data_IF_213166974840
#
_entry.id   IF_213166974840
#
_cell.length_a   1.000
_cell.length_b   1.000
_cell.length_c   1.000
_cell.angle_alpha   90.00
_cell.angle_beta   90.00
_cell.angle_gamma   90.00
#
_symmetry.space_group_name_H-M   'P 1'
#
loop_
_entity.id
_entity.type
_entity.pdbx_description
1 polymer ?
#
# COMPACT_ATOMS: atom_id res chain seq x y z
N UNK A 1 -5.86 9.43 0.88
CA UNK A 1 -5.35 9.58 -0.43
C UNK A 1 -4.78 11.08 -0.87
N UNK A 2 -3.31 11.00 -1.76
CA UNK A 2 -2.47 11.67 -1.78
C UNK A 2 -2.50 12.84 -1.02
N UNK A 3 -1.97 12.35 0.25
CA UNK A 3 -1.55 13.37 1.57
C UNK A 3 -2.89 14.25 1.85
N UNK A 4 -4.07 14.16 1.40
CA UNK A 4 -5.23 14.45 1.84
C UNK A 4 -5.82 13.54 2.98
N UNK A 5 -6.11 13.99 3.74
CA UNK A 5 -6.88 13.31 5.30
C UNK A 5 -8.47 12.49 4.52
N UNK A 6 -8.66 11.29 4.43
CA UNK A 6 -10.20 10.78 4.54
C UNK A 6 -10.96 10.57 5.15
N UNK A 7 -11.41 11.31 5.38
CA UNK A 7 -12.83 11.10 6.92
C UNK A 7 -13.49 10.16 6.82
N UNK A 8 -13.70 9.23 5.86
CA UNK A 8 -14.55 8.10 5.42
C UNK A 8 -13.88 6.31 6.16
N UNK A 9 -14.51 6.00 7.21
CA UNK A 9 -14.28 5.02 7.49
C UNK A 9 -15.02 3.46 6.59
N UNK A 10 -15.11 3.97 4.97
CA UNK A 10 -15.07 3.11 3.90
C UNK A 10 -14.25 2.23 4.58
N UNK A 11 -15.00 0.63 4.70
CA UNK A 11 -14.03 -0.92 4.19
C UNK A 11 -13.20 -0.51 2.64
N UNK A 12 -11.91 -0.62 2.60
CA UNK A 12 -11.62 -1.02 1.43
C UNK A 12 -11.26 -2.61 0.98
N UNK A 13 -11.00 -2.82 0.00
CA UNK A 13 -9.98 -4.33 -0.09
C UNK A 13 -8.69 -4.27 -1.26
N UNK A 14 -7.53 -4.59 -0.69
CA UNK A 14 -6.34 -4.54 -1.24
C UNK A 14 -5.88 -5.44 -1.60
N UNK A 15 -5.76 -5.88 -2.79
CA UNK A 15 -5.34 -7.21 -3.71
C UNK A 15 -4.05 -7.09 -3.55
N UNK A 16 -3.24 -8.03 -3.03
CA UNK A 16 -2.06 -8.20 -3.48
C UNK A 16 -1.70 -9.62 -4.50
N UNK A 17 -1.68 -9.34 -6.01
CA UNK A 17 -1.33 -10.13 -6.79
C UNK A 17 0.31 -10.59 -7.82
N UNK A 18 0.12 -11.65 -7.92
CA UNK A 18 1.89 -12.02 -9.06
C UNK A 18 2.39 -10.81 -9.16
N UNK A 19 1.61 -9.78 -10.38
CA UNK A 19 2.20 -9.05 -11.29
C UNK A 19 1.17 -7.76 -10.42
N UNK A 20 1.04 -7.36 -9.75
CA UNK A 20 0.03 -5.95 -9.44
C UNK A 20 -0.51 -5.65 -8.60
N UNK A 21 -1.13 -4.67 -7.59
CA UNK A 21 -1.52 -4.34 -6.74
C UNK A 21 -3.05 -3.56 -7.19
N UNK A 22 -4.02 -3.81 -6.50
CA UNK A 22 -5.03 -3.44 -6.52
C UNK A 22 -5.87 -2.87 -5.38
N UNK A 23 -6.62 -1.91 -5.44
CA UNK A 23 -7.19 -1.24 -4.23
C UNK A 23 -8.85 -0.83 -4.58
N UNK A 24 -9.26 -1.58 -4.00
CA UNK A 24 -10.98 -1.42 -4.12
C UNK A 24 -12.19 -0.90 -3.36
N UNK A 25 -13.50 -0.39 -3.42
CA UNK A 25 -14.01 -0.27 -2.60
C UNK A 25 -15.63 -0.35 -3.23
N UNK A 26 -16.34 -1.33 -2.39
CA UNK A 26 -16.74 -2.75 -2.78
C UNK A 26 -16.51 -2.99 -4.30
N UNK A 27 -17.01 -2.20 -5.44
CA UNK A 27 -17.27 -3.11 -6.95
C UNK A 27 -16.34 -1.78 -7.98
N UNK A 28 -15.93 -1.06 -7.13
CA UNK A 28 -15.57 0.32 -7.73
C UNK A 28 -13.79 -0.07 -7.57
N UNK A 29 -12.69 -0.13 -9.03
CA UNK A 29 -11.41 -0.42 -8.71
C UNK A 29 -11.03 1.48 -8.53
N UNK A 30 -10.34 1.72 -7.45
CA UNK A 30 -9.68 3.17 -6.96
C UNK A 30 -8.39 3.07 -7.60
N UNK A 31 -7.62 2.25 -7.49
CA UNK A 31 -6.16 1.76 -8.16
C UNK A 31 -5.67 0.73 -8.25
N UNK A 32 -4.82 0.27 -9.24
CA UNK A 32 -4.89 -0.82 -10.35
C UNK A 32 -3.50 -0.83 -11.41
N UNK A 33 -2.36 -0.89 -10.21
CA UNK A 33 -1.13 -0.91 -11.21
C UNK A 33 0.21 -2.26 -10.75
N UNK A 34 0.31 -2.25 -11.85
CA UNK A 34 1.51 -3.22 -11.93
C UNK A 34 2.73 -2.89 -11.17
N UNK A 35 3.71 -3.94 -10.56
CA UNK A 35 4.82 -3.69 -10.26
C UNK A 35 5.92 -2.67 -11.05
N UNK A 36 6.37 -1.94 -10.64
CA UNK A 36 7.15 -0.89 -11.08
C UNK A 36 8.32 -0.21 -10.24
N UNK A 37 9.53 0.10 -10.69
CA UNK A 37 10.67 0.59 -9.92
C UNK A 37 10.55 2.26 -9.61
N UNK A 38 9.06 2.93 -9.60
CA UNK A 38 8.73 3.80 -9.21
C UNK A 38 7.69 3.83 -8.22
N UNK A 39 7.04 2.54 -7.79
CA UNK A 39 6.34 2.32 -7.08
C UNK A 39 6.97 2.53 -5.51
N UNK A 40 6.66 3.23 -4.78
CA UNK A 40 6.97 2.90 -3.11
C UNK A 40 5.58 1.91 -2.07
N UNK A 41 6.26 1.10 -1.11
CA UNK A 41 5.74 0.20 -0.41
C UNK A 41 6.45 0.73 0.75
N UNK A 42 5.71 0.81 1.86
CA UNK A 42 6.33 0.92 3.15
C UNK A 42 5.62 1.10 4.17
N UNK A 43 5.87 0.62 5.52
CA UNK A 43 5.22 1.25 6.55
C UNK A 43 5.27 2.27 7.11
N UNK A 44 4.18 2.86 7.98
CA UNK A 44 3.81 4.30 8.02
C UNK A 44 4.77 4.62 9.32
N UNK A 45 5.54 5.35 9.35
CA UNK A 45 6.08 5.82 10.56
C UNK A 45 5.67 7.12 10.63
N UNK A 46 5.23 7.43 12.05
CA UNK A 46 4.39 8.45 12.19
C UNK A 46 3.18 8.50 12.36
N UNK A 47 2.65 8.99 13.20
CA UNK A 47 0.32 8.70 13.59
C UNK A 47 0.40 7.84 14.51
N UNK A 48 1.06 7.90 16.28
CA UNK A 48 0.85 7.22 17.24
C UNK A 48 0.53 5.68 17.04
N UNK A 49 -0.32 5.05 17.66
CA UNK A 49 -0.62 3.32 17.95
C UNK A 49 -1.39 3.02 16.44
N UNK A 50 -1.94 4.29 15.78
CA UNK A 50 -2.19 3.70 14.25
C UNK A 50 -0.90 3.48 13.30
N UNK A 51 0.10 3.86 13.56
CA UNK A 51 1.44 3.85 12.54
C UNK A 51 1.78 2.35 12.59
N UNK A 52 1.69 1.08 14.01
CA UNK A 52 2.01 0.39 13.21
C UNK A 52 1.06 -0.80 12.72
N UNK A 53 0.11 -0.15 12.32
CA UNK A 53 -1.54 -0.48 11.42
C UNK A 53 -1.35 -0.23 10.30
N UNK A 54 -0.68 0.50 9.88
CA UNK A 54 -0.83 1.55 8.43
C UNK A 54 0.35 1.00 7.87
N UNK A 55 0.15 1.44 6.28
CA UNK A 55 0.90 1.03 5.16
C UNK A 55 0.86 2.22 4.21
N UNK A 56 1.91 2.55 4.19
CA UNK A 56 1.86 3.47 3.17
C UNK A 56 1.93 3.14 1.12
N UNK A 57 1.44 3.48 0.34
CA UNK A 57 1.46 3.16 -0.17
C UNK A 57 1.67 3.87 -2.05
N UNK A 58 2.46 3.85 -2.99
CA UNK A 58 2.74 4.74 -3.79
C UNK A 58 2.25 4.14 -5.27
N UNK A 59 1.06 4.28 -5.84
CA UNK A 59 1.25 3.20 -6.80
C UNK A 59 2.44 3.79 -8.22
N UNK A 60 2.10 5.42 -8.66
CA UNK A 60 2.97 6.09 -9.50
C UNK A 60 2.55 7.54 -8.44
N UNK A 61 3.55 8.39 -9.50
CA UNK A 61 3.90 9.37 -9.67
C UNK A 61 2.77 11.14 -8.42
N UNK A 62 1.36 10.63 -9.42
CA UNK A 62 0.48 11.06 -8.88
C UNK A 62 -0.69 10.65 -7.88
N UNK A 63 -0.82 9.10 -7.33
CA UNK A 63 -1.31 8.12 -6.54
C UNK A 63 -0.74 7.78 -5.34
N UNK A 64 -1.14 8.50 -4.49
CA UNK A 64 -0.55 7.58 -2.80
C UNK A 64 -1.32 7.59 -1.84
N UNK A 65 -1.65 6.66 -1.17
CA UNK A 65 -2.62 6.24 -0.09
C UNK A 65 -1.59 5.90 1.28
N UNK A 66 -2.39 5.79 1.97
CA UNK A 66 -2.22 5.37 3.93
C UNK A 66 -3.42 4.14 3.75
N UNK A 67 -3.21 2.89 3.84
CA UNK A 67 -4.02 1.87 4.26
C UNK A 67 -4.17 1.63 5.63
N UNK A 68 -4.95 1.83 6.61
CA UNK A 68 -4.71 1.12 8.17
C UNK A 68 -5.61 -0.57 8.28
N UNK A 69 -4.67 -1.01 8.21
CA UNK A 69 -5.11 -2.40 8.20
C UNK A 69 -5.81 -2.76 9.76
N UNK A 70 -6.84 -4.24 9.74
CA UNK A 70 -7.04 -4.44 11.08
C UNK A 70 -6.33 -5.01 12.06
N UNK A 71 -5.02 -5.55 11.91
CA UNK A 71 -4.21 -5.72 12.55
C UNK A 71 -2.67 -5.68 11.72
N UNK A 72 -1.73 -5.23 12.75
CA UNK A 72 -0.41 -5.08 12.19
C UNK A 72 0.01 -6.42 11.68
N UNK A 73 0.03 -7.47 12.15
CA UNK A 73 0.05 -8.59 11.25
C UNK A 73 -0.49 -8.90 9.89
N UNK A 74 -1.59 -8.39 9.14
CA UNK A 74 -1.98 -8.31 7.85
C UNK A 74 -1.24 -7.39 7.58
N UNK A 75 -1.24 -5.93 7.71
CA UNK A 75 -0.08 -5.03 7.46
C UNK A 75 1.22 -5.60 6.82
N UNK A 76 2.23 -6.22 7.78
CA UNK A 76 2.91 -6.93 7.55
C UNK A 76 3.18 -8.15 6.26
N UNK A 77 2.12 -8.48 6.51
CA UNK A 77 2.18 -9.78 5.72
C UNK A 77 2.16 -9.39 3.93
N UNK A 78 1.04 -7.84 4.26
CA UNK A 78 0.55 -7.50 3.02
C UNK A 78 1.80 -6.66 2.40
N UNK A 79 2.80 -6.43 3.25
CA UNK A 79 4.05 -5.74 2.47
C UNK A 79 4.88 -7.18 2.09
N UNK A 80 5.26 -7.92 3.28
CA UNK A 80 5.88 -8.60 2.69
C UNK A 80 5.60 -9.89 1.49
N UNK A 81 4.65 -9.93 1.21
CA UNK A 81 3.94 -10.46 -0.13
C UNK A 81 4.52 -9.78 -1.32
N UNK A 82 4.07 -8.41 -1.13
CA UNK A 82 3.88 -7.61 -1.92
C UNK A 82 5.56 -7.24 -2.88
N UNK A 83 6.38 -7.16 -1.88
CA UNK A 83 7.79 -7.35 -1.83
C UNK A 83 8.37 -8.73 -2.58
N UNK A 84 7.63 -9.78 -2.30
CA UNK A 84 8.36 -11.10 -2.81
C UNK A 84 7.52 -10.84 -4.41
N UNK A 85 6.29 -10.29 -4.64
CA UNK A 85 5.82 -10.52 -6.06
C UNK A 85 6.74 -9.74 -6.73
N UNK A 86 7.18 -8.37 -6.27
CA UNK A 86 7.64 -7.60 -6.88
C UNK A 86 9.57 -7.97 -7.47
N UNK A 87 9.62 -8.84 -6.37
CA UNK A 87 10.70 -9.22 -6.72
C UNK A 87 10.80 -10.68 -7.96
N UNK A 88 9.51 -11.04 -7.39
CA UNK A 88 10.15 -12.23 -8.38
C UNK A 88 9.63 -11.44 -10.04
N UNK A 89 8.94 -10.44 -10.10
CA UNK A 89 8.82 -9.72 -11.31
C UNK A 89 9.68 -8.91 -11.76
N UNK A 90 11.40 -9.11 -11.02
CA UNK A 90 12.59 -8.34 -11.14
C UNK A 90 12.42 -6.55 -11.10
N UNK A 91 11.14 -6.92 -10.01
CA UNK A 91 11.43 -4.94 -9.45
C UNK A 91 11.61 -5.07 -8.27
N UNK A 92 12.78 -4.04 -8.11
CA UNK A 92 13.09 -3.59 -6.50
C UNK A 92 12.07 -2.79 -6.11
N UNK A 93 11.07 -2.55 -5.29
CA UNK A 93 10.48 -1.21 -4.48
C UNK A 93 11.80 -0.40 -4.69
N UNK A 94 11.59 1.11 -4.33
CA UNK A 94 12.45 2.00 -3.67
C UNK A 94 12.61 1.85 -2.16
N UNK A 95 13.15 1.30 -1.44
CA UNK A 95 13.05 1.61 0.18
C UNK A 95 13.86 3.16 0.56
N UNK A 96 12.33 3.70 0.45
CA UNK A 96 12.32 4.97 1.86
C UNK A 96 11.92 4.64 2.96
N UNK A 97 12.68 5.08 3.79
CA UNK A 97 12.13 5.55 5.26
C UNK A 97 11.23 7.40 4.94
N UNK A 98 10.37 7.04 4.79
CA UNK A 98 9.46 8.38 3.95
C UNK A 98 8.80 8.44 5.22
N UNK A 99 8.96 9.63 6.14
CA UNK A 99 8.90 10.08 8.02
C UNK A 99 9.75 8.99 8.65
#
# INVERSE_FOLDING_TARGET
MNGVDQPSESIHVLHVGKMRMKLCKGKATIAKEYYSGLMQLCGVRGGGNAAAQALFWQAKKEFSVVLAFESERDRNAAIMLARRFAFDCNVSFKWFSKF
#
